data_IF_461900825142
#
_entry.id   IF_461900825142
#
_cell.length_a   1.000
_cell.length_b   1.000
_cell.length_c   1.000
_cell.angle_alpha   90.00
_cell.angle_beta   90.00
_cell.angle_gamma   90.00
#
_symmetry.space_group_name_H-M   'P 1'
#
loop_
_entity.id
_entity.type
_entity.pdbx_description
1 polymer ?
#
# COMPACT_ATOMS: atom_id res chain seq x y z
N UNK A 1 29.13 -26.10 -27.30
CA UNK A 1 28.50 -24.33 -27.70
C UNK A 1 27.04 -24.44 -28.70
N UNK A 2 26.14 -23.87 -28.16
CA UNK A 2 24.80 -23.54 -28.97
C UNK A 2 25.01 -22.17 -28.98
N UNK A 3 24.18 -21.86 -29.75
CA UNK A 3 23.74 -20.03 -30.51
C UNK A 3 22.43 -19.86 -30.41
N UNK A 4 22.70 -18.28 -30.14
CA UNK A 4 21.67 -17.36 -29.26
C UNK A 4 19.79 -17.53 -30.00
N UNK A 5 19.03 -17.18 -28.82
CA UNK A 5 17.88 -16.76 -28.46
C UNK A 5 16.76 -16.68 -29.78
N UNK A 6 15.64 -17.05 -29.95
CA UNK A 6 14.73 -15.95 -30.35
C UNK A 6 13.85 -15.60 -29.01
N UNK A 7 13.83 -14.44 -28.60
CA UNK A 7 13.04 -13.23 -27.52
C UNK A 7 12.09 -13.85 -27.31
N UNK A 8 11.32 -14.44 -26.63
CA UNK A 8 10.04 -15.24 -26.15
C UNK A 8 8.81 -14.21 -26.99
N UNK A 9 7.87 -14.90 -27.97
CA UNK A 9 6.49 -14.70 -28.90
C UNK A 9 6.13 -13.97 -27.94
N UNK A 10 5.44 -14.03 -26.82
CA UNK A 10 5.19 -12.88 -25.74
C UNK A 10 5.19 -11.75 -26.07
N UNK A 11 6.31 -10.97 -26.60
CA UNK A 11 6.76 -9.67 -27.11
C UNK A 11 5.62 -9.47 -27.80
N UNK A 12 5.84 -9.76 -29.23
CA UNK A 12 5.38 -9.75 -30.52
C UNK A 12 3.61 -9.78 -30.53
N UNK A 13 3.15 -10.57 -29.60
CA UNK A 13 1.27 -10.19 -29.09
C UNK A 13 1.17 -9.12 -28.56
N UNK A 14 2.01 -8.10 -28.02
CA UNK A 14 2.02 -7.20 -27.10
C UNK A 14 1.85 -6.38 -28.32
N UNK A 15 2.55 -5.98 -29.49
CA UNK A 15 2.46 -5.01 -30.22
C UNK A 15 1.92 -5.17 -31.58
N UNK A 16 0.37 -5.86 -31.69
CA UNK A 16 -0.03 -5.66 -32.54
C UNK A 16 -1.47 -5.35 -32.32
N UNK A 17 -1.80 -4.91 -30.81
CA UNK A 17 -2.91 -4.19 -30.25
C UNK A 17 -3.86 -4.86 -30.49
N UNK A 18 -4.20 -6.09 -31.15
CA UNK A 18 -5.19 -7.05 -30.75
C UNK A 18 -6.43 -7.41 -29.52
N UNK A 19 -5.75 -7.07 -28.64
CA UNK A 19 -6.28 -6.80 -27.52
C UNK A 19 -6.74 -5.57 -26.70
N UNK A 20 -7.61 -4.37 -27.54
CA UNK A 20 -7.74 -2.99 -26.81
C UNK A 20 -7.05 -2.98 -25.62
N UNK A 21 -5.98 -2.00 -25.62
CA UNK A 21 -5.89 -1.42 -24.05
C UNK A 21 -7.33 -0.14 -24.96
N UNK A 22 -7.93 -0.47 -23.99
CA UNK A 22 -8.86 0.49 -22.97
C UNK A 22 -8.16 1.05 -21.85
N UNK A 23 -7.75 2.38 -21.82
CA UNK A 23 -7.23 3.21 -20.53
C UNK A 23 -8.41 2.98 -19.95
N UNK A 24 -8.63 2.30 -18.85
CA UNK A 24 -9.85 2.25 -18.00
C UNK A 24 -9.95 3.60 -17.14
N UNK A 25 -10.45 4.57 -17.99
CA UNK A 25 -10.50 5.97 -17.09
C UNK A 25 -11.49 5.53 -16.04
N UNK A 26 -10.77 5.69 -14.66
CA UNK A 26 -11.38 5.31 -13.84
C UNK A 26 -12.82 6.70 -13.72
N UNK A 27 -14.12 5.29 -13.57
CA UNK A 27 -14.87 6.56 -13.30
C UNK A 27 -15.01 7.71 -12.21
N UNK A 28 -15.32 8.42 -12.23
CA UNK A 28 -15.55 9.60 -11.56
C UNK A 28 -15.99 9.40 -10.11
N UNK A 29 -16.76 8.75 -10.34
CA UNK A 29 -17.49 7.75 -8.99
C UNK A 29 -16.60 7.15 -8.38
N UNK A 30 -15.94 6.04 -8.91
CA UNK A 30 -14.64 5.09 -8.58
C UNK A 30 -13.41 6.01 -7.90
N UNK A 31 -12.97 7.03 -8.07
CA UNK A 31 -12.38 8.14 -7.80
C UNK A 31 -12.82 8.90 -6.77
N UNK A 32 -13.58 9.21 -6.62
CA UNK A 32 -14.39 9.44 -5.33
C UNK A 32 -14.57 9.19 -4.18
N UNK A 33 -14.85 7.28 -4.76
CA UNK A 33 -14.65 6.69 -3.08
C UNK A 33 -13.81 6.42 -3.11
N UNK A 34 -12.78 6.26 -3.75
CA UNK A 34 -11.14 5.95 -3.67
C UNK A 34 -10.88 6.77 -2.39
N UNK A 35 -10.74 8.33 -2.60
CA UNK A 35 -11.00 9.25 -2.24
C UNK A 35 -11.24 9.44 -0.66
N UNK A 36 -12.42 9.03 -0.53
CA UNK A 36 -13.33 9.35 0.42
C UNK A 36 -12.89 8.05 1.27
N UNK A 37 -12.55 7.11 1.13
CA UNK A 37 -11.66 5.77 2.10
C UNK A 37 -9.89 5.99 2.30
N UNK A 38 -9.52 6.80 1.31
CA UNK A 38 -7.79 7.21 1.44
C UNK A 38 -8.23 7.89 2.91
N UNK A 39 -9.19 9.52 3.16
CA UNK A 39 -8.87 10.44 4.19
C UNK A 39 -9.63 9.71 5.16
N UNK A 40 -10.05 8.85 5.23
CA UNK A 40 -11.08 7.68 6.63
C UNK A 40 -9.61 7.17 6.94
N UNK A 41 -8.81 6.61 5.98
CA UNK A 41 -7.82 5.69 6.37
C UNK A 41 -6.50 6.76 7.54
N UNK A 42 -6.19 7.84 6.39
CA UNK A 42 -5.19 9.08 6.70
C UNK A 42 -6.18 9.63 7.75
N UNK A 43 -6.87 10.09 8.13
CA UNK A 43 -7.95 10.78 9.57
C UNK A 43 -7.74 9.51 10.49
N UNK A 44 -7.73 8.10 10.57
CA UNK A 44 -7.49 6.70 11.52
C UNK A 44 -6.07 7.09 11.24
N UNK A 45 -5.08 7.24 11.06
CA UNK A 45 -3.31 7.20 10.98
C UNK A 45 -3.13 8.35 11.58
N UNK A 46 -3.53 9.52 11.38
CA UNK A 46 -3.68 10.95 12.10
C UNK A 46 -3.71 10.85 13.38
N UNK A 47 -5.27 10.11 13.75
CA UNK A 47 -5.51 10.11 14.82
C UNK A 47 -4.59 9.17 15.75
N UNK A 48 -4.01 7.91 15.42
CA UNK A 48 -3.09 7.18 15.90
C UNK A 48 -1.56 7.69 16.38
N UNK A 49 -1.14 8.86 15.80
CA UNK A 49 -0.22 9.60 15.29
C UNK A 49 -0.04 10.58 16.53
N UNK A 50 -1.28 11.17 16.85
CA UNK A 50 -1.86 12.07 17.92
C UNK A 50 -1.99 11.28 19.40
N UNK A 51 -1.97 10.04 19.70
CA UNK A 51 -2.56 9.22 20.77
C UNK A 51 -1.15 9.08 20.99
N UNK A 52 -0.18 8.62 19.98
CA UNK A 52 1.16 7.89 20.29
C UNK A 52 2.18 9.22 20.43
N UNK A 53 2.04 10.21 20.41
CA UNK A 53 3.06 11.75 20.31
C UNK A 53 3.75 11.49 21.61
N UNK A 54 3.80 10.86 22.43
CA UNK A 54 5.10 10.79 23.20
C UNK A 54 4.92 9.47 23.66
N UNK A 55 4.66 8.56 23.01
CA UNK A 55 5.03 7.32 23.08
C UNK A 55 6.99 6.93 22.13
N UNK A 56 7.38 6.09 23.14
CA UNK A 56 8.59 5.53 22.35
C UNK A 56 8.12 5.32 20.89
N UNK A 57 9.72 5.04 19.97
CA UNK A 57 9.60 4.99 18.92
C UNK A 57 8.96 5.72 17.88
N UNK A 58 8.68 5.34 16.68
CA UNK A 58 8.45 6.14 15.48
C UNK A 58 6.88 6.34 15.12
N UNK A 59 6.54 7.09 14.73
CA UNK A 59 5.16 7.43 14.36
C UNK A 59 4.37 6.37 13.98
N UNK A 60 3.09 5.87 13.83
CA UNK A 60 2.44 4.74 13.83
C UNK A 60 2.44 5.07 11.88
N UNK A 61 2.03 6.34 11.86
CA UNK A 61 1.61 6.81 10.18
C UNK A 61 3.21 6.49 9.27
N UNK A 62 4.33 6.77 9.77
CA UNK A 62 5.49 6.62 9.02
C UNK A 62 5.39 4.94 9.04
N UNK A 63 5.50 4.25 9.92
CA UNK A 63 5.92 2.79 9.82
C UNK A 63 5.03 2.11 8.92
N UNK A 64 3.77 2.49 8.50
CA UNK A 64 2.72 1.87 7.73
C UNK A 64 3.67 2.43 6.34
N UNK A 65 3.93 4.15 6.29
CA UNK A 65 4.41 4.21 5.17
C UNK A 65 5.84 3.90 4.45
N UNK A 66 6.35 3.07 5.37
CA UNK A 66 7.97 2.23 5.21
C UNK A 66 7.76 1.53 4.61
N UNK A 67 6.26 -0.10 5.35
CA UNK A 67 5.90 -1.15 4.80
C UNK A 67 5.34 -0.82 3.52
N UNK A 68 4.10 -0.41 3.50
CA UNK A 68 3.63 -0.31 2.65
C UNK A 68 4.66 0.39 0.88
N UNK A 69 4.71 1.43 1.53
CA UNK A 69 5.64 2.22 -0.04
C UNK A 69 6.63 1.71 -0.17
N UNK A 70 7.91 0.94 0.65
CA UNK A 70 9.25 0.79 0.29
C UNK A 70 9.62 -0.81 0.50
N UNK A 71 8.40 -1.35 0.93
CA UNK A 71 8.22 -2.80 1.08
C UNK A 71 9.40 -3.49 2.58
N UNK A 72 9.73 -2.46 3.17
CA UNK A 72 10.62 -2.55 4.14
C UNK A 72 10.26 -3.35 5.24
N UNK A 73 11.90 -4.46 5.23
CA UNK A 73 11.33 -5.49 6.40
C UNK A 73 11.47 -5.12 8.09
N UNK A 74 10.23 -5.14 8.71
CA UNK A 74 10.11 -5.25 10.00
C UNK A 74 10.91 -5.99 10.82
N UNK A 75 11.43 -7.05 10.32
CA UNK A 75 11.94 -8.15 11.41
C UNK A 75 13.46 -7.86 12.51
N UNK A 76 13.55 -6.59 12.47
CA UNK A 76 14.83 -5.69 13.35
C UNK A 76 14.44 -4.75 13.69
N UNK A 77 12.92 -4.52 13.76
CA UNK A 77 12.11 -3.20 14.26
C UNK A 77 12.35 -3.30 15.80
N UNK A 78 12.84 -2.09 16.67
CA UNK A 78 12.21 -1.88 17.68
C UNK A 78 11.05 -2.37 18.14
N UNK A 79 10.91 -3.32 19.47
CA UNK A 79 10.10 -3.20 19.57
C UNK A 79 8.80 -2.28 19.97
N UNK A 80 9.42 -1.32 20.13
CA UNK A 80 8.46 -0.25 20.34
C UNK A 80 7.81 0.39 19.22
N UNK A 81 8.40 0.08 17.82
CA UNK A 81 7.90 0.20 16.34
C UNK A 81 7.11 -0.88 16.35
N UNK A 82 7.51 -1.93 16.60
CA UNK A 82 6.56 -3.15 16.51
C UNK A 82 4.77 -2.80 16.97
N UNK A 83 5.23 -2.20 18.21
CA UNK A 83 3.70 -1.82 18.76
C UNK A 83 3.14 -0.70 18.28
N UNK A 84 3.66 0.42 17.77
CA UNK A 84 3.21 1.52 17.60
C UNK A 84 2.70 0.83 15.60
N UNK A 85 3.45 0.15 15.20
CA UNK A 85 2.98 -0.70 13.69
C UNK A 85 1.56 -1.34 14.04
N UNK A 86 1.58 -2.52 15.19
CA UNK A 86 0.27 -2.62 15.75
C UNK A 86 -0.89 -1.99 15.31
N UNK A 87 -0.70 -0.61 16.55
CA UNK A 87 -1.49 0.26 16.62
C UNK A 87 -2.15 0.77 15.47
N UNK A 88 -1.29 1.25 14.43
CA UNK A 88 -1.92 1.38 12.95
C UNK A 88 -2.25 0.26 12.55
N UNK A 89 -1.94 -0.43 12.19
CA UNK A 89 -2.89 -1.76 11.80
C UNK A 89 -4.38 -2.17 11.87
N UNK A 90 -4.35 -1.75 13.43
CA UNK A 90 -5.49 -2.47 14.16
C UNK A 90 -6.88 -1.16 13.18
N UNK A 91 -5.98 -0.20 13.66
CA UNK A 91 -6.65 1.57 13.60
C UNK A 91 -7.22 1.06 11.81
N UNK A 92 -6.30 0.64 11.10
CA UNK A 92 -6.77 0.24 9.16
C UNK A 92 -7.57 -0.82 9.39
N UNK A 93 -7.50 -2.23 9.86
CA UNK A 93 -8.18 -3.20 9.92
C UNK A 93 -9.72 -2.90 10.40
N UNK A 94 -9.58 -1.51 10.91
CA UNK A 94 -11.30 -1.05 11.50
C UNK A 94 -11.90 -0.57 10.60
N UNK A 95 -11.31 0.67 9.95
CA UNK A 95 -11.66 1.77 8.64
C UNK A 95 -12.36 0.48 7.14
N UNK A 96 -11.60 -0.80 7.05
CA UNK A 96 -11.64 -1.35 6.51
C UNK A 96 -12.29 -2.74 6.22
N UNK A 97 -13.00 -2.93 7.99
CA UNK A 97 -14.02 -3.44 8.04
C UNK A 97 -12.97 -5.07 8.20
N UNK A 98 -12.19 -5.40 8.67
CA UNK A 98 -11.28 -6.53 8.66
C UNK A 98 -11.22 -7.24 9.91
N UNK A 99 -11.17 -5.99 10.86
CA UNK A 99 -11.03 -6.65 12.36
C UNK A 99 -12.51 -6.01 13.08
N UNK A 100 -13.26 -6.71 13.63
CA UNK A 100 -14.68 -6.41 14.25
C UNK A 100 -14.42 -6.35 15.76
#
# INVERSE_FOLDING_TARGET
MPTPSPRSVAGLLINEGIFGGSEVIPSPDDVARLRKRFDEAADALDACDRDHRLCEGRRPAWLIYRIVCFDEDARDWPVEDIGNLRVALNALGRVFGLIR
#
